data_IF_260593928333
#
_entry.id   IF_260593928333
#
_cell.length_a   1.000
_cell.length_b   1.000
_cell.length_c   1.000
_cell.angle_alpha   90.00
_cell.angle_beta   90.00
_cell.angle_gamma   90.00
#
_symmetry.space_group_name_H-M   'P 1'
#
loop_
_entity.id
_entity.type
_entity.pdbx_description
1 polymer ?
2 polymer ?
3 polymer ?
4 non-polymer ?
5 water ?
#
# COMPACT_ATOMS: atom_id res chain seq x y z
N UNK A 28 -22.89 -7.08 9.55
CA UNK A 28 -21.84 -6.35 8.78
C UNK A 28 -21.89 -4.76 8.78
N UNK A 29 -20.71 -4.15 8.55
CA UNK A 29 -20.41 -2.71 8.74
C UNK A 29 -20.62 -1.84 7.45
N UNK A 30 -20.47 -0.51 7.52
CA UNK A 30 -20.58 0.35 6.29
C UNK A 30 -19.31 1.16 5.87
N UNK A 31 -19.02 1.16 4.56
CA UNK A 31 -17.88 1.93 4.00
C UNK A 31 -18.07 3.45 4.04
N UNK A 32 -17.18 4.12 4.79
CA UNK A 32 -17.28 5.56 4.99
C UNK A 32 -16.05 6.29 4.40
N UNK A 33 -16.29 7.06 3.33
CA UNK A 33 -15.26 7.84 2.69
C UNK A 33 -14.80 8.87 3.67
N UNK A 34 -13.54 8.79 4.11
CA UNK A 34 -12.89 9.87 4.84
C UNK A 34 -12.09 10.81 3.92
N UNK A 35 -11.95 12.07 4.33
CA UNK A 35 -11.22 13.08 3.56
C UNK A 35 -9.74 12.89 3.73
N UNK A 36 -8.97 13.32 2.71
CA UNK A 36 -7.52 13.28 2.77
C UNK A 36 -7.01 14.15 3.91
N UNK A 37 -5.85 13.81 4.49
CA UNK A 37 -5.45 14.74 5.55
C UNK A 37 -4.86 16.07 5.02
N UNK A 38 -4.64 16.24 3.71
CA UNK A 38 -4.08 17.50 3.19
C UNK A 38 -4.95 18.71 3.43
N UNK A 39 -4.30 19.85 3.67
CA UNK A 39 -4.96 21.14 3.87
C UNK A 39 -4.16 22.17 3.08
N UNK A 40 -4.71 23.35 2.89
CA UNK A 40 -3.90 24.38 2.28
C UNK A 40 -3.46 25.41 3.33
N UNK A 41 -2.17 25.80 3.33
CA UNK A 41 -1.70 26.93 4.15
C UNK A 41 -2.10 28.24 3.43
N UNK A 42 -3.00 29.02 4.01
CA UNK A 42 -3.48 30.19 3.30
C UNK A 42 -2.45 31.29 3.41
N UNK A 43 -2.05 31.81 2.24
CA UNK A 43 -1.15 32.96 2.18
C UNK A 43 -1.97 34.23 2.27
N UNK A 44 -1.99 34.84 3.44
CA UNK A 44 -2.71 36.08 3.62
C UNK A 44 -1.81 37.20 3.17
N UNK A 45 -2.29 37.93 2.17
CA UNK A 45 -1.55 39.00 1.49
C UNK A 45 -2.50 39.82 0.63
N UNK A 46 -2.37 41.14 0.71
CA UNK A 46 -3.30 42.01 -0.02
C UNK A 46 -2.92 42.04 -1.49
N UNK A 47 -3.85 42.50 -2.32
CA UNK A 47 -3.67 42.70 -3.74
C UNK A 47 -3.05 44.07 -4.00
N UNK A 48 -2.14 44.19 -4.97
CA UNK A 48 -1.57 45.52 -5.27
C UNK A 48 -2.53 46.51 -5.94
N UNK A 49 -2.16 47.79 -5.88
CA UNK A 49 -2.69 48.78 -6.84
C UNK A 49 -1.83 48.70 -8.14
N UNK B 1 18.13 -39.23 -4.73
CA UNK B 1 17.20 -39.88 -3.77
C UNK B 1 15.70 -39.97 -4.24
N UNK B 2 15.32 -39.24 -5.31
CA UNK B 2 13.93 -38.68 -5.43
C UNK B 2 12.89 -39.06 -6.56
N UNK B 3 12.17 -38.08 -7.14
CA UNK B 3 10.95 -38.37 -7.96
C UNK B 3 10.69 -37.46 -9.18
N UNK B 4 10.35 -38.06 -10.33
CA UNK B 4 10.36 -37.37 -11.65
C UNK B 4 9.05 -36.65 -12.04
N UNK B 5 8.56 -35.87 -11.10
CA UNK B 5 7.37 -35.03 -11.28
C UNK B 5 7.38 -34.00 -10.15
N UNK B 6 6.35 -33.17 -10.05
CA UNK B 6 6.37 -31.96 -9.24
C UNK B 6 5.35 -32.00 -8.12
N UNK B 7 5.64 -31.45 -6.94
CA UNK B 7 4.56 -31.25 -5.97
C UNK B 7 4.63 -30.07 -5.03
N UNK B 8 3.45 -29.48 -4.81
CA UNK B 8 3.26 -28.33 -3.95
C UNK B 8 3.99 -28.52 -2.63
N UNK B 9 4.68 -27.50 -2.14
CA UNK B 9 5.22 -27.62 -0.78
C UNK B 9 4.53 -26.68 0.17
N UNK B 10 3.79 -25.74 -0.40
CA UNK B 10 2.94 -24.80 0.34
C UNK B 10 2.02 -24.02 -0.60
N UNK B 11 1.03 -23.40 0.01
CA UNK B 11 -0.07 -22.77 -0.69
C UNK B 11 -0.32 -21.52 0.13
N UNK B 12 -0.43 -20.38 -0.53
CA UNK B 12 -0.85 -19.18 0.17
C UNK B 12 -1.70 -18.29 -0.72
N UNK B 13 -2.49 -17.47 -0.07
CA UNK B 13 -3.47 -16.63 -0.71
C UNK B 13 -2.77 -15.26 -0.82
N UNK B 14 -2.65 -14.74 -2.04
CA UNK B 14 -2.00 -13.43 -2.26
C UNK B 14 -2.44 -12.76 -3.57
N UNK B 15 -2.46 -11.43 -3.57
CA UNK B 15 -2.61 -10.62 -4.77
C UNK B 15 -1.20 -10.45 -5.32
N UNK B 16 -1.03 -10.83 -6.58
CA UNK B 16 0.26 -10.85 -7.22
C UNK B 16 0.40 -9.59 -8.06
N UNK B 17 1.51 -8.88 -7.81
CA UNK B 17 1.80 -7.59 -8.36
C UNK B 17 3.07 -7.62 -9.18
N UNK B 18 3.20 -6.71 -10.15
CA UNK B 18 4.48 -6.38 -10.76
C UNK B 18 4.69 -4.88 -10.62
N UNK B 19 5.95 -4.43 -10.50
CA UNK B 19 6.22 -3.00 -10.41
C UNK B 19 6.43 -2.38 -11.78
N UNK B 20 5.57 -1.45 -12.15
CA UNK B 20 5.64 -0.67 -13.41
C UNK B 20 6.66 0.45 -13.26
N UNK B 21 7.86 0.29 -13.80
CA UNK B 21 8.90 1.27 -13.54
C UNK B 21 8.67 2.56 -14.33
N UNK B 22 8.18 2.41 -15.57
CA UNK B 22 7.73 3.55 -16.40
C UNK B 22 6.84 4.48 -15.56
N UNK B 23 5.87 3.89 -14.86
CA UNK B 23 4.90 4.69 -14.15
C UNK B 23 5.04 4.73 -12.65
N UNK B 24 6.01 4.02 -12.07
CA UNK B 24 6.32 4.22 -10.66
C UNK B 24 5.09 3.84 -9.82
N UNK B 25 4.68 2.58 -9.91
CA UNK B 25 3.29 2.18 -9.63
C UNK B 25 3.31 0.64 -9.63
N UNK B 26 2.79 0.04 -8.57
CA UNK B 26 2.49 -1.38 -8.50
C UNK B 26 1.17 -1.70 -9.21
N UNK B 27 1.19 -2.72 -10.07
CA UNK B 27 0.02 -3.12 -10.88
C UNK B 27 -0.21 -4.64 -10.73
N UNK B 28 -1.48 -5.12 -10.91
CA UNK B 28 -1.78 -6.54 -10.81
C UNK B 28 -1.03 -7.28 -11.92
N UNK B 29 -0.42 -8.41 -11.57
CA UNK B 29 0.18 -9.27 -12.57
C UNK B 29 -0.88 -9.76 -13.53
N UNK B 30 -0.55 -9.82 -14.81
CA UNK B 30 -1.50 -10.33 -15.82
C UNK B 30 -2.60 -9.31 -16.07
N UNK B 31 -2.52 -8.13 -15.46
CA UNK B 31 -3.47 -7.05 -15.74
C UNK B 31 -4.90 -7.28 -15.27
N UNK B 32 -5.03 -8.06 -14.20
CA UNK B 32 -6.33 -8.39 -13.61
C UNK B 32 -6.28 -8.36 -12.03
N UNK B 33 -6.99 -7.38 -11.48
CA UNK B 33 -7.24 -7.26 -10.05
C UNK B 33 -7.81 -8.56 -9.39
N UNK B 34 -7.24 -8.97 -8.26
CA UNK B 34 -7.79 -10.12 -7.53
C UNK B 34 -6.77 -10.99 -6.81
N UNK B 35 -7.25 -11.80 -5.90
CA UNK B 35 -6.34 -12.69 -5.17
C UNK B 35 -6.06 -13.95 -5.96
N UNK B 36 -4.84 -14.44 -5.85
CA UNK B 36 -4.49 -15.73 -6.37
C UNK B 36 -4.20 -16.74 -5.26
N UNK B 37 -4.18 -18.01 -5.66
CA UNK B 37 -3.52 -19.08 -4.90
C UNK B 37 -2.09 -19.19 -5.38
N UNK B 38 -1.14 -19.03 -4.49
CA UNK B 38 0.23 -19.14 -4.88
C UNK B 38 0.88 -20.36 -4.23
N UNK B 39 1.45 -21.21 -5.10
CA UNK B 39 2.11 -22.44 -4.72
C UNK B 39 3.59 -22.34 -4.97
N UNK B 40 4.35 -23.02 -4.13
CA UNK B 40 5.74 -23.32 -4.43
C UNK B 40 5.78 -24.79 -4.81
N UNK B 41 6.29 -25.10 -6.00
CA UNK B 41 6.47 -26.48 -6.45
C UNK B 41 7.89 -26.99 -6.24
N UNK B 42 8.01 -28.20 -5.72
CA UNK B 42 9.29 -28.90 -5.65
C UNK B 42 9.34 -30.08 -6.62
N UNK B 43 10.37 -30.06 -7.46
CA UNK B 43 10.64 -31.14 -8.40
C UNK B 43 11.89 -31.85 -7.85
N UNK B 44 11.68 -32.96 -7.12
CA UNK B 44 12.76 -33.59 -6.33
C UNK B 44 13.75 -34.29 -7.22
N UNK B 45 13.29 -34.74 -8.40
CA UNK B 45 14.16 -35.36 -9.38
C UNK B 45 15.24 -34.44 -9.90
N UNK B 46 14.90 -33.18 -10.16
CA UNK B 46 15.85 -32.23 -10.74
C UNK B 46 16.43 -31.25 -9.71
N UNK B 47 15.89 -31.29 -8.50
CA UNK B 47 16.01 -30.22 -7.50
C UNK B 47 15.75 -28.81 -8.00
N UNK B 48 14.55 -28.59 -8.53
CA UNK B 48 14.12 -27.25 -8.90
C UNK B 48 12.88 -26.89 -8.09
N UNK B 49 12.68 -25.60 -7.91
CA UNK B 49 11.50 -25.08 -7.27
C UNK B 49 10.97 -24.01 -8.19
N UNK B 50 9.66 -23.90 -8.29
CA UNK B 50 9.08 -22.76 -8.96
C UNK B 50 7.91 -22.20 -8.18
N UNK B 51 7.57 -20.95 -8.44
CA UNK B 51 6.40 -20.33 -7.88
C UNK B 51 5.30 -20.32 -8.96
N UNK B 52 4.08 -20.72 -8.60
CA UNK B 52 2.96 -20.61 -9.53
C UNK B 52 1.74 -19.99 -8.85
N UNK B 53 1.20 -18.92 -9.43
CA UNK B 53 -0.06 -18.30 -8.95
C UNK B 53 -1.15 -18.26 -10.02
N UNK B 54 -2.31 -18.84 -9.72
CA UNK B 54 -3.47 -18.84 -10.58
C UNK B 54 -4.51 -18.03 -9.82
N UNK B 55 -5.20 -17.08 -10.45
CA UNK B 55 -6.23 -16.29 -9.75
C UNK B 55 -7.36 -17.14 -9.21
N UNK B 56 -7.94 -16.78 -8.10
CA UNK B 56 -8.96 -17.62 -7.54
C UNK B 56 -10.30 -17.63 -8.31
N UNK B 57 -10.75 -16.50 -8.86
CA UNK B 57 -12.05 -16.47 -9.61
C UNK B 57 -11.92 -17.19 -10.92
N UNK B 58 -10.71 -17.14 -11.44
CA UNK B 58 -10.35 -17.21 -12.86
C UNK B 58 -9.61 -18.50 -13.24
N UNK B 59 -8.74 -18.91 -12.33
CA UNK B 59 -7.70 -19.91 -12.60
C UNK B 59 -6.63 -19.41 -13.59
N UNK B 60 -6.78 -18.20 -14.12
CA UNK B 60 -5.77 -17.66 -15.02
C UNK B 60 -4.39 -17.66 -14.30
N UNK B 61 -3.35 -18.22 -14.93
CA UNK B 61 -1.99 -18.19 -14.38
C UNK B 61 -1.50 -16.78 -14.59
N UNK B 62 -0.91 -16.19 -13.56
CA UNK B 62 -0.44 -14.77 -13.57
C UNK B 62 1.04 -14.69 -13.15
N UNK B 63 1.58 -15.80 -12.65
CA UNK B 63 3.01 -15.95 -12.41
C UNK B 63 3.42 -17.39 -12.49
N UNK B 64 4.66 -17.60 -12.92
CA UNK B 64 5.19 -18.94 -13.01
C UNK B 64 6.68 -18.84 -13.28
N UNK B 65 7.48 -18.88 -12.21
CA UNK B 65 8.91 -18.59 -12.33
C UNK B 65 9.75 -19.59 -11.51
N UNK B 66 10.81 -20.15 -12.11
CA UNK B 66 11.83 -20.91 -11.35
C UNK B 66 12.39 -20.02 -10.25
N UNK B 67 12.77 -20.63 -9.12
CA UNK B 67 13.33 -19.91 -7.99
C UNK B 67 14.85 -20.03 -8.12
N UNK B 68 15.52 -18.94 -8.51
CA UNK B 68 16.96 -19.03 -8.63
C UNK B 68 17.64 -19.17 -7.27
N UNK B 69 18.65 -20.03 -7.27
CA UNK B 69 19.60 -20.25 -6.17
C UNK B 69 19.97 -18.95 -5.45
N UNK B 70 20.13 -17.86 -6.22
CA UNK B 70 20.58 -16.57 -5.69
C UNK B 70 19.57 -15.62 -5.07
N UNK B 71 18.28 -15.89 -5.23
CA UNK B 71 17.21 -14.95 -4.82
C UNK B 71 17.36 -14.20 -3.48
N UNK B 72 17.32 -12.87 -3.57
CA UNK B 72 17.11 -12.02 -2.40
C UNK B 72 15.59 -11.85 -2.32
N UNK B 73 14.98 -12.46 -1.32
CA UNK B 73 13.52 -12.38 -1.09
C UNK B 73 13.23 -11.42 0.07
N UNK B 74 12.77 -10.23 -0.30
CA UNK B 74 12.68 -9.13 0.62
C UNK B 74 11.29 -9.01 1.22
N UNK B 75 11.24 -9.15 2.55
CA UNK B 75 10.02 -9.02 3.31
C UNK B 75 9.83 -7.58 3.67
N UNK B 76 9.48 -6.78 2.67
CA UNK B 76 9.31 -5.34 2.77
C UNK B 76 8.40 -4.92 3.90
N UNK B 77 7.25 -5.57 4.04
CA UNK B 77 6.40 -5.32 5.20
C UNK B 77 5.98 -6.69 5.71
N UNK B 78 5.11 -6.72 6.71
CA UNK B 78 4.78 -7.98 7.30
C UNK B 78 3.89 -8.83 6.42
N UNK B 79 3.15 -8.21 5.51
CA UNK B 79 2.32 -8.97 4.59
C UNK B 79 2.50 -8.56 3.13
N UNK B 80 3.60 -7.85 2.82
CA UNK B 80 3.97 -7.67 1.43
C UNK B 80 5.40 -8.08 1.20
N UNK B 81 5.63 -9.00 0.26
CA UNK B 81 7.01 -9.41 -0.02
C UNK B 81 7.33 -9.26 -1.50
N UNK B 82 8.61 -9.08 -1.83
CA UNK B 82 9.04 -8.73 -3.18
C UNK B 82 10.48 -9.19 -3.53
N UNK B 83 10.81 -9.14 -4.82
CA UNK B 83 12.09 -9.56 -5.34
C UNK B 83 12.18 -9.19 -6.81
N UNK B 84 13.40 -8.97 -7.34
CA UNK B 84 13.65 -8.71 -8.79
C UNK B 84 14.08 -9.95 -9.56
N UNK B 85 13.91 -9.89 -10.89
CA UNK B 85 14.76 -10.63 -11.83
C UNK B 85 15.61 -9.63 -12.66
N UNK B 86 16.02 -9.99 -13.87
CA UNK B 86 16.80 -9.05 -14.67
C UNK B 86 15.96 -7.84 -15.06
N UNK B 87 14.77 -8.15 -15.59
CA UNK B 87 13.88 -7.17 -16.19
C UNK B 87 12.81 -6.61 -15.23
N UNK B 88 12.74 -7.04 -13.96
CA UNK B 88 11.55 -6.70 -13.15
C UNK B 88 11.40 -7.07 -11.66
N UNK B 89 10.70 -6.19 -10.94
CA UNK B 89 10.30 -6.37 -9.54
C UNK B 89 8.87 -6.96 -9.42
N UNK B 90 8.74 -7.97 -8.54
CA UNK B 90 7.52 -8.74 -8.34
C UNK B 90 7.15 -8.71 -6.87
N UNK B 91 5.87 -8.69 -6.58
CA UNK B 91 5.38 -8.61 -5.21
C UNK B 91 4.15 -9.46 -4.96
N UNK B 92 3.96 -9.81 -3.69
CA UNK B 92 2.79 -10.54 -3.24
C UNK B 92 2.20 -9.83 -2.04
N UNK B 93 0.91 -9.55 -2.15
CA UNK B 93 0.15 -8.91 -1.08
C UNK B 93 -0.66 -10.02 -0.41
N UNK B 94 -0.16 -10.55 0.71
CA UNK B 94 -0.81 -11.71 1.31
C UNK B 94 -2.18 -11.33 1.92
N UNK B 95 -3.12 -12.27 1.89
CA UNK B 95 -4.42 -12.10 2.58
C UNK B 95 -4.38 -12.04 4.11
N UNK B 96 -3.53 -12.87 4.75
CA UNK B 96 -3.36 -12.82 6.21
C UNK B 96 -1.89 -12.79 6.58
N UNK B 97 -1.57 -12.37 7.81
CA UNK B 97 -0.21 -12.44 8.36
C UNK B 97 0.24 -13.90 8.23
N UNK B 98 -0.71 -14.79 8.46
CA UNK B 98 -0.54 -16.23 8.40
C UNK B 98 -0.04 -16.77 7.06
N UNK B 99 -0.65 -16.30 5.96
CA UNK B 99 -0.25 -16.69 4.61
C UNK B 99 1.17 -16.18 4.29
N UNK B 100 1.51 -14.99 4.78
CA UNK B 100 2.84 -14.44 4.65
C UNK B 100 3.90 -15.28 5.41
N UNK B 101 3.60 -15.64 6.67
CA UNK B 101 4.50 -16.42 7.53
C UNK B 101 4.80 -17.77 6.91
N UNK B 102 3.74 -18.49 6.53
CA UNK B 102 3.89 -19.78 5.83
C UNK B 102 4.76 -19.60 4.58
N UNK B 103 4.27 -18.86 3.59
CA UNK B 103 5.00 -18.65 2.34
C UNK B 103 6.45 -18.29 2.56
N UNK B 104 6.72 -17.32 3.45
CA UNK B 104 8.10 -16.96 3.78
C UNK B 104 8.95 -18.15 4.21
N UNK B 105 8.53 -18.88 5.26
CA UNK B 105 9.17 -20.13 5.71
C UNK B 105 9.54 -21.04 4.57
N UNK B 106 8.56 -21.30 3.69
CA UNK B 106 8.70 -22.20 2.53
C UNK B 106 9.77 -21.69 1.56
N UNK B 107 9.75 -20.38 1.32
CA UNK B 107 10.76 -19.72 0.53
C UNK B 107 12.15 -19.87 1.17
N UNK B 108 12.27 -19.48 2.45
CA UNK B 108 13.51 -19.64 3.26
C UNK B 108 14.06 -21.03 3.06
N UNK B 109 13.19 -22.02 3.27
CA UNK B 109 13.57 -23.43 3.15
C UNK B 109 14.01 -23.78 1.73
N UNK B 110 13.32 -23.29 0.70
CA UNK B 110 13.70 -23.63 -0.66
C UNK B 110 15.10 -23.10 -0.93
N UNK B 111 15.42 -21.93 -0.41
CA UNK B 111 16.73 -21.32 -0.69
C UNK B 111 17.86 -22.06 0.01
N UNK B 112 17.62 -22.39 1.27
CA UNK B 112 18.51 -23.26 2.04
C UNK B 112 18.83 -24.54 1.25
N UNK B 113 17.81 -25.29 0.83
CA UNK B 113 18.01 -26.48 0.01
C UNK B 113 18.88 -26.17 -1.18
N UNK B 114 18.48 -25.13 -1.93
CA UNK B 114 19.15 -24.75 -3.18
C UNK B 114 20.62 -24.35 -3.01
N UNK B 115 21.04 -24.05 -1.78
CA UNK B 115 22.46 -23.88 -1.45
C UNK B 115 23.08 -25.10 -0.76
N UNK B 116 22.70 -25.38 0.50
CA UNK B 116 23.00 -26.68 1.20
C UNK B 116 23.92 -27.61 0.42
N UNK C 2 -6.36 45.54 15.89
CA UNK C 2 -5.94 44.20 16.41
C UNK C 2 -4.98 43.59 15.39
N UNK C 3 -3.74 43.39 15.81
CA UNK C 3 -2.75 42.60 15.04
C UNK C 3 -2.89 41.08 15.40
N UNK C 4 -2.82 40.19 14.38
CA UNK C 4 -2.99 38.76 14.63
C UNK C 4 -1.80 38.21 15.37
N UNK C 5 -2.01 37.26 16.27
CA UNK C 5 -0.91 36.68 17.05
C UNK C 5 -0.31 35.41 16.40
N UNK C 6 1.01 35.22 16.50
CA UNK C 6 1.61 34.07 15.83
C UNK C 6 1.74 32.84 16.74
N UNK C 7 1.16 31.72 16.30
CA UNK C 7 1.04 30.52 17.17
C UNK C 7 2.37 29.77 17.37
N UNK C 8 3.39 30.06 16.54
CA UNK C 8 4.72 29.47 16.66
C UNK C 8 5.53 30.24 17.70
N UNK C 9 5.97 31.47 17.35
CA UNK C 9 6.80 32.28 18.26
C UNK C 9 6.08 33.05 19.36
N UNK C 10 4.78 32.90 19.48
CA UNK C 10 3.97 33.63 20.51
C UNK C 10 4.08 35.18 20.55
N UNK C 11 4.25 35.81 19.38
CA UNK C 11 4.32 37.28 19.32
C UNK C 11 3.43 37.75 18.18
N UNK C 12 3.22 39.05 18.08
CA UNK C 12 2.32 39.54 17.07
C UNK C 12 2.98 39.61 15.72
N UNK C 13 2.18 39.48 14.69
CA UNK C 13 2.66 39.62 13.34
C UNK C 13 2.49 41.09 12.95
N UNK C 14 3.60 41.77 12.61
CA UNK C 14 3.53 43.19 12.14
C UNK C 14 3.64 43.32 10.65
N UNK C 15 4.25 42.34 10.00
CA UNK C 15 4.21 42.26 8.55
C UNK C 15 2.76 42.32 8.07
N UNK C 16 2.53 42.73 6.83
CA UNK C 16 1.15 42.74 6.27
C UNK C 16 0.87 41.47 5.47
N UNK C 17 1.79 40.50 5.60
CA UNK C 17 1.65 39.17 5.03
C UNK C 17 2.02 38.19 6.09
N UNK C 18 1.28 37.08 6.14
CA UNK C 18 1.45 36.00 7.14
C UNK C 18 0.71 34.75 6.61
N UNK C 19 0.78 33.66 7.37
CA UNK C 19 0.03 32.50 6.97
C UNK C 19 -1.03 32.11 8.03
N UNK C 20 -2.19 31.69 7.52
CA UNK C 20 -3.19 30.98 8.30
C UNK C 20 -3.21 29.47 8.05
N UNK C 21 -3.00 28.69 9.10
CA UNK C 21 -3.04 27.26 8.99
C UNK C 21 -3.42 26.76 10.33
N UNK C 22 -4.12 25.61 10.35
CA UNK C 22 -4.45 24.86 11.59
C UNK C 22 -5.25 25.70 12.57
N UNK C 23 -5.93 26.72 12.03
CA UNK C 23 -6.77 27.59 12.83
C UNK C 23 -6.02 28.68 13.55
N UNK C 24 -4.93 29.09 12.93
CA UNK C 24 -3.97 29.91 13.62
C UNK C 24 -3.19 30.74 12.66
N UNK C 25 -2.48 31.69 13.22
CA UNK C 25 -1.76 32.61 12.41
C UNK C 25 -0.30 32.34 12.62
N UNK C 26 0.51 32.71 11.64
CA UNK C 26 1.89 32.45 11.78
C UNK C 26 2.58 33.51 10.98
N UNK C 27 3.74 33.95 11.46
CA UNK C 27 4.74 34.62 10.60
C UNK C 27 4.96 33.71 9.41
N UNK C 28 5.18 34.28 8.22
CA UNK C 28 5.42 33.44 7.06
C UNK C 28 6.48 32.39 7.42
N UNK C 29 7.55 32.84 8.10
CA UNK C 29 8.71 31.99 8.27
C UNK C 29 8.59 31.09 9.47
N UNK C 30 7.46 31.11 10.19
CA UNK C 30 7.27 30.15 11.29
C UNK C 30 6.20 29.12 11.01
N UNK C 31 5.89 28.87 9.75
CA UNK C 31 5.11 27.70 9.34
C UNK C 31 5.78 27.08 8.13
N UNK C 32 6.60 26.06 8.39
CA UNK C 32 7.56 25.55 7.39
C UNK C 32 7.58 24.04 7.42
N UNK C 33 7.89 23.43 6.28
CA UNK C 33 7.95 21.97 6.20
C UNK C 33 8.95 21.55 7.21
N UNK C 34 8.56 20.62 8.06
CA UNK C 34 9.50 20.05 8.99
C UNK C 34 10.66 19.27 8.28
N UNK C 35 10.46 18.86 7.04
CA UNK C 35 11.47 18.01 6.40
C UNK C 35 12.39 18.78 5.49
N UNK C 36 11.88 19.71 4.69
CA UNK C 36 12.73 20.40 3.74
C UNK C 36 12.86 21.87 4.04
N UNK C 37 12.15 22.31 5.10
CA UNK C 37 12.15 23.69 5.55
C UNK C 37 11.49 24.69 4.59
N UNK C 38 10.79 24.26 3.54
CA UNK C 38 10.10 25.32 2.75
C UNK C 38 8.93 26.00 3.48
N UNK C 39 8.71 27.25 3.07
CA UNK C 39 7.69 28.13 3.58
C UNK C 39 6.41 27.56 3.02
N UNK C 40 5.53 27.11 3.91
CA UNK C 40 4.29 26.45 3.48
C UNK C 40 3.20 27.40 2.90
N UNK C 41 3.32 28.69 3.22
CA UNK C 41 2.31 29.68 2.80
C UNK C 41 1.94 29.50 1.33
N UNK C 42 0.65 29.38 1.05
CA UNK C 42 0.11 29.27 -0.31
C UNK C 42 -0.04 27.83 -0.77
N UNK C 43 0.65 26.93 -0.08
CA UNK C 43 0.96 25.63 -0.60
C UNK C 43 0.19 24.55 0.13
N UNK C 44 0.03 23.40 -0.50
CA UNK C 44 -0.55 22.25 0.21
C UNK C 44 0.45 21.66 1.22
N UNK C 45 -0.03 21.31 2.40
CA UNK C 45 0.80 20.61 3.37
C UNK C 45 -0.05 19.59 4.11
N UNK C 46 0.59 18.78 4.97
CA UNK C 46 -0.10 17.71 5.76
C UNK C 46 0.46 17.66 7.20
N UNK C 47 -0.39 17.42 8.20
CA UNK C 47 0.05 17.27 9.59
C UNK C 47 0.39 15.83 9.84
N UNK C 48 1.67 15.52 9.99
CA UNK C 48 2.13 14.16 10.39
C UNK C 48 2.92 14.21 11.72
N UNK C 49 2.51 13.41 12.70
CA UNK C 49 3.05 13.58 14.05
C UNK C 49 3.08 15.04 14.48
N UNK C 50 1.99 15.76 14.17
CA UNK C 50 1.77 17.13 14.66
C UNK C 50 2.80 18.16 14.16
N UNK C 51 3.59 17.79 13.15
CA UNK C 51 4.46 18.74 12.46
C UNK C 51 4.03 18.88 10.99
N UNK C 52 4.03 20.13 10.47
CA UNK C 52 3.56 20.23 9.10
C UNK C 52 4.63 19.83 8.08
N UNK C 53 4.26 19.02 7.11
CA UNK C 53 5.21 18.67 6.05
C UNK C 53 4.66 19.08 4.72
N UNK C 54 5.51 19.37 3.75
CA UNK C 54 5.00 19.80 2.44
C UNK C 54 4.47 18.60 1.64
N UNK C 55 3.88 18.83 0.47
CA UNK C 55 3.27 17.73 -0.29
C UNK C 55 4.35 16.71 -0.73
N UNK C 56 5.46 17.18 -1.36
CA UNK C 56 6.49 16.22 -1.79
C UNK C 56 7.20 15.54 -0.63
N UNK C 57 7.42 16.20 0.49
CA UNK C 57 7.99 15.40 1.55
C UNK C 57 7.01 14.32 2.01
N UNK C 58 5.71 14.66 2.05
CA UNK C 58 4.72 13.67 2.49
C UNK C 58 4.77 12.44 1.55
N UNK C 59 4.54 12.69 0.26
CA UNK C 59 4.61 11.66 -0.75
C UNK C 59 5.92 10.85 -0.62
N UNK C 60 7.06 11.54 -0.42
CA UNK C 60 8.39 10.88 -0.39
C UNK C 60 8.68 10.09 0.94
N UNK C 61 8.19 10.51 2.11
CA UNK C 61 8.47 9.69 3.30
C UNK C 61 7.35 9.43 4.32
N UNK C 62 6.13 9.88 4.05
CA UNK C 62 5.06 9.72 5.06
C UNK C 62 3.83 8.97 4.59
N UNK C 63 4.05 8.18 3.54
CA UNK C 63 3.33 6.91 3.31
C UNK C 63 1.92 7.20 3.00
N UNK C 64 1.06 6.60 3.84
CA UNK C 64 -0.26 5.95 3.59
C UNK C 64 -0.34 5.19 2.30
N UNK C 65 -0.12 3.88 2.43
CA UNK C 65 -0.05 2.94 1.31
C UNK C 65 -1.32 2.10 1.28
N UNK C 66 -1.99 2.08 0.11
CA UNK C 66 -3.31 1.45 -0.05
C UNK C 66 -3.20 -0.03 0.16
N UNK C 67 -3.88 -0.54 1.18
CA UNK C 67 -4.04 -2.00 1.34
C UNK C 67 -4.39 -2.85 0.06
N UNK C 68 -5.14 -2.28 -0.88
CA UNK C 68 -5.52 -3.02 -2.10
C UNK C 68 -4.44 -3.02 -3.17
N UNK C 69 -4.00 -1.85 -3.60
CA UNK C 69 -3.09 -1.83 -4.75
C UNK C 69 -1.62 -1.68 -4.38
N UNK C 70 -1.33 -1.45 -3.10
CA UNK C 70 0.02 -1.21 -2.58
C UNK C 70 0.71 0.07 -3.13
N UNK C 71 -0.09 1.02 -3.58
CA UNK C 71 0.45 2.33 -3.94
C UNK C 71 0.00 3.41 -2.95
N UNK C 72 0.76 4.48 -2.89
CA UNK C 72 0.45 5.57 -2.00
C UNK C 72 -0.90 6.16 -2.36
N UNK C 73 -1.62 6.59 -1.33
CA UNK C 73 -2.84 7.35 -1.45
C UNK C 73 -2.51 8.82 -1.30
N UNK C 74 -2.66 9.56 -2.39
CA UNK C 74 -2.56 11.02 -2.37
C UNK C 74 -3.30 11.73 -1.18
N UNK C 75 -2.56 12.51 -0.38
CA UNK C 75 -3.20 13.11 0.77
C UNK C 75 -4.37 14.09 0.43
N UNK C 76 -4.51 14.50 -0.84
CA UNK C 76 -5.65 15.36 -1.22
C UNK C 76 -6.96 14.61 -1.44
N UNK C 77 -6.90 13.38 -1.95
CA UNK C 77 -8.11 12.61 -2.32
C UNK C 77 -8.71 11.88 -1.12
N UNK C 78 -10.00 11.59 -1.21
CA UNK C 78 -10.66 10.76 -0.19
C UNK C 78 -10.25 9.27 -0.28
N UNK C 79 -10.36 8.57 0.84
CA UNK C 79 -9.93 7.17 0.88
C UNK C 79 -10.84 6.48 1.86
N UNK C 80 -10.86 5.16 1.85
CA UNK C 80 -11.72 4.45 2.79
C UNK C 80 -10.81 3.94 3.87
N UNK C 81 -11.10 4.20 5.14
CA UNK C 81 -10.29 3.57 6.21
C UNK C 81 -11.09 2.63 7.05
N UNK C 82 -10.42 1.64 7.63
CA UNK C 82 -11.04 0.79 8.62
C UNK C 82 -9.93 0.32 9.50
N UNK C 83 -10.03 0.61 10.79
CA UNK C 83 -8.97 0.27 11.74
C UNK C 83 -7.64 0.85 11.24
N UNK C 84 -6.63 0.00 11.11
CA UNK C 84 -5.39 0.54 10.60
C UNK C 84 -5.23 0.50 9.11
N UNK C 85 -6.29 0.18 8.39
CA UNK C 85 -6.17 -0.06 6.95
C UNK C 85 -6.76 1.09 6.18
N UNK C 86 -6.22 1.35 5.00
CA UNK C 86 -6.91 2.26 4.07
C UNK C 86 -6.72 1.94 2.59
N UNK C 87 -7.74 2.24 1.78
CA UNK C 87 -7.86 1.87 0.35
C UNK C 87 -8.20 3.12 -0.45
N UNK C 88 -7.64 3.25 -1.64
CA UNK C 88 -8.16 4.26 -2.55
C UNK C 88 -9.65 4.07 -2.63
N UNK C 89 -10.39 5.18 -2.73
CA UNK C 89 -11.83 5.10 -3.03
C UNK C 89 -11.97 4.83 -4.53
N UNK C 90 -11.76 3.56 -4.90
CA UNK C 90 -11.67 3.17 -6.29
C UNK C 90 -12.26 1.77 -6.52
N UNK C 91 -12.99 1.58 -7.61
CA UNK C 91 -13.51 0.26 -7.90
C UNK C 91 -12.42 -0.82 -8.04
N UNK C 92 -11.18 -0.39 -8.20
CA UNK C 92 -10.03 -1.30 -8.26
C UNK C 92 -9.40 -1.65 -6.92
N UNK C 93 -9.72 -0.89 -5.87
CA UNK C 93 -9.01 -1.13 -4.63
C UNK C 93 -9.95 -1.66 -3.58
N UNK C 94 -11.07 -0.96 -3.39
CA UNK C 94 -12.04 -1.33 -2.37
C UNK C 94 -13.27 -2.12 -2.93
N UNK C 95 -13.05 -3.40 -3.19
CA UNK C 95 -14.06 -4.30 -3.71
C UNK C 95 -13.97 -5.61 -2.97
N UNK C 96 -14.90 -6.51 -3.28
CA UNK C 96 -14.96 -7.81 -2.63
C UNK C 96 -13.85 -8.74 -3.07
N UNK C 97 -13.24 -9.39 -2.08
CA UNK C 97 -12.16 -10.37 -2.33
C UNK C 97 -12.71 -11.59 -3.03
N UNK C 98 -13.96 -11.93 -2.73
CA UNK C 98 -14.62 -13.04 -3.41
C UNK C 98 -15.14 -12.69 -4.82
N UNK C 99 -16.00 -11.68 -4.94
CA UNK C 99 -16.79 -11.47 -6.16
C UNK C 99 -16.53 -10.18 -6.90
N UNK C 100 -15.51 -9.44 -6.48
CA UNK C 100 -15.18 -8.15 -7.09
C UNK C 100 -16.14 -6.96 -6.93
N UNK C 101 -17.27 -7.16 -6.28
CA UNK C 101 -18.28 -6.08 -6.08
C UNK C 101 -17.71 -4.84 -5.36
N UNK C 102 -17.84 -3.67 -5.98
CA UNK C 102 -17.37 -2.41 -5.38
C UNK C 102 -18.03 -2.25 -4.03
N UNK C 103 -17.25 -1.86 -3.01
CA UNK C 103 -17.81 -1.68 -1.65
C UNK C 103 -17.85 -0.25 -1.11
N UNK C 104 -17.40 0.73 -1.91
CA UNK C 104 -17.53 2.15 -1.54
C UNK C 104 -19.01 2.35 -1.20
N UNK C 105 -19.25 2.82 0.02
CA UNK C 105 -20.59 3.05 0.53
C UNK C 105 -21.51 1.84 0.53
N UNK C 106 -20.98 0.61 0.45
CA UNK C 106 -21.77 -0.60 0.69
C UNK C 106 -21.47 -1.18 2.07
N UNK C 107 -22.37 -2.05 2.53
CA UNK C 107 -22.12 -2.87 3.71
C UNK C 107 -20.98 -3.90 3.40
N UNK C 108 -20.06 -4.12 4.33
CA UNK C 108 -18.96 -5.05 4.10
C UNK C 108 -18.52 -5.84 5.36
N UNK C 109 -17.58 -6.76 5.20
CA UNK C 109 -17.06 -7.51 6.32
C UNK C 109 -15.55 -7.71 6.19
N UNK C 110 -14.76 -7.08 7.09
CA UNK C 110 -13.30 -7.16 7.05
C UNK C 110 -12.75 -8.42 7.72
N UNK C 111 -11.68 -9.01 7.16
CA UNK C 111 -10.92 -10.07 7.82
C UNK C 111 -9.41 -9.83 7.58
N UNK C 112 -8.76 -9.21 8.58
CA UNK C 112 -7.44 -8.61 8.45
C UNK C 112 -7.44 -7.69 7.23
N UNK C 113 -6.69 -8.07 6.21
CA UNK C 113 -6.55 -7.22 5.03
C UNK C 113 -7.76 -7.30 4.13
N UNK C 114 -8.14 -8.53 3.78
CA UNK C 114 -9.32 -8.84 2.97
C UNK C 114 -10.66 -8.31 3.48
N UNK C 115 -11.59 -8.21 2.57
CA UNK C 115 -12.79 -7.43 2.76
C UNK C 115 -13.87 -8.05 1.82
N UNK C 116 -15.09 -8.25 2.32
CA UNK C 116 -16.13 -8.98 1.56
C UNK C 116 -17.45 -8.26 1.61
N UNK C 117 -18.31 -8.52 0.64
CA UNK C 117 -19.62 -7.85 0.56
C UNK C 117 -20.69 -8.44 1.50
N UNK C 118 -20.42 -9.62 2.04
CA UNK C 118 -21.44 -10.48 2.62
C UNK C 118 -20.81 -11.63 3.44
N UNK C 119 -21.62 -12.24 4.33
CA UNK C 119 -21.21 -13.45 5.06
C UNK C 119 -20.88 -14.64 4.12
N UNK C 120 -21.72 -14.79 3.08
CA UNK C 120 -21.57 -15.80 2.02
C UNK C 120 -20.14 -15.78 1.54
N UNK C 121 -19.72 -14.57 1.13
CA UNK C 121 -18.46 -14.35 0.43
C UNK C 121 -17.28 -14.60 1.36
N UNK C 122 -17.38 -14.12 2.61
CA UNK C 122 -16.47 -14.51 3.70
C UNK C 122 -16.45 -16.01 3.94
N UNK C 123 -17.62 -16.66 3.84
CA UNK C 123 -17.75 -18.13 4.02
C UNK C 123 -17.17 -19.02 2.87
N UNK C 124 -17.28 -18.60 1.60
CA UNK C 124 -16.25 -19.02 0.61
C UNK C 124 -14.94 -18.45 1.09
N UNK C 125 -13.85 -18.65 0.37
CA UNK C 125 -12.56 -18.10 0.85
C UNK C 125 -12.24 -18.65 2.24
N UNK C 126 -12.84 -19.81 2.56
CA UNK C 126 -12.84 -20.53 3.87
C UNK C 126 -13.09 -19.66 5.14
X LIG D 1 6.04 34.03 14.70
X LIG E 1 9.13 19.50 2.54
X LIG F 1 -5.29 1.35 -4.19
X LIG G 1 -18.82 -10.58 -2.62
X LIG H 1 -18.98 -14.68 -3.04
#
# INVERSE_FOLDING_TARGET
>A
MWAPPAAIMGDGPTKKVGNQAPLQTQALQTASLRDGPAKRAVWVRHTSSEPQEPTESKAAKERPK
>B
AARMSEQSICQARAAVMVYDDANKKWVPAGGSTGFSRVHIYHHTGNNTFRVVGRKIQDHQVVINCAIPKGLKYNQATQTFHQWRDARQVYGLNFGSKEDANVFASAMMHALEVLNSQET
>C
SEKPRCAGCDELIFSNEYTQAENQNWHLKHFCCFDCDSILAGEIYVMVNDKPVCKPCYVKNHAVVCQGCHNAIDPEVQRVTYNNFSWHASTECFLCSCCSKCLIGQKFMPVEGMVFCSVECKKRMS
>D hetero
1 ZN ZN
>E hetero
1 ZN ZN
>F hetero
1 ZN ZN
>G hetero
1 ZN ZN
>H hetero
1 ZN ZN
#
